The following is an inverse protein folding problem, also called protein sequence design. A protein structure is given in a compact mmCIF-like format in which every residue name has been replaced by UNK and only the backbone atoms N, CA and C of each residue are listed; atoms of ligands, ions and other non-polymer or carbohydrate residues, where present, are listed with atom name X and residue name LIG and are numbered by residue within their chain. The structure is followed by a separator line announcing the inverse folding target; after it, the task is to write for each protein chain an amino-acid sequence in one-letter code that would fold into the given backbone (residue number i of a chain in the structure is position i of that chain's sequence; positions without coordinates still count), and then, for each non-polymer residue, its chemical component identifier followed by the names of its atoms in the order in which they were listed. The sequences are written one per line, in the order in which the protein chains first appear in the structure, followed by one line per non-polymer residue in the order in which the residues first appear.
data_IF_114281693228
#
_entry.id   IF_114281693228
#
_cell.length_a   1.000
_cell.length_b   1.000
_cell.length_c   1.000
_cell.angle_alpha   90.00
_cell.angle_beta   90.00
_cell.angle_gamma   90.00
#
_symmetry.space_group_name_H-M   'P 1'
#
loop_
_entity.id
_entity.type
_entity.pdbx_description
1 polymer ?
#
# COMPACT_ATOMS: atom_id res chain seq x y z
N UNK A 1 4.18 23.77 59.61
CA UNK A 1 3.36 22.53 58.35
C UNK A 1 3.63 24.18 57.07
N UNK A 2 4.25 24.24 56.09
CA UNK A 2 4.27 25.20 55.17
C UNK A 2 3.72 24.23 54.29
N UNK A 3 2.41 25.67 53.90
CA UNK A 3 1.26 24.86 53.15
C UNK A 3 1.79 25.18 51.65
N UNK A 4 2.18 24.59 50.78
CA UNK A 4 2.33 24.93 49.27
C UNK A 4 1.13 25.55 48.59
N UNK A 5 1.36 26.47 48.21
CA UNK A 5 0.27 27.46 47.13
C UNK A 5 0.40 26.23 46.22
N UNK A 6 -0.29 25.60 45.71
CA UNK A 6 -0.46 25.49 44.15
C UNK A 6 -1.31 26.30 43.78
N UNK A 7 -0.21 26.93 42.62
CA UNK A 7 -0.68 28.13 41.21
C UNK A 7 -1.92 27.55 40.16
N UNK A 8 -3.02 27.70 40.27
CA UNK A 8 -3.83 26.95 39.07
C UNK A 8 -3.41 27.78 37.56
N UNK A 9 -3.52 27.30 36.54
CA UNK A 9 -2.93 27.64 35.36
C UNK A 9 -4.46 29.10 35.46
N UNK A 10 -4.43 29.29 34.29
CA UNK A 10 -5.09 30.71 34.28
C UNK A 10 -5.62 30.35 33.00
N UNK A 11 -6.96 31.06 32.65
CA UNK A 11 -7.77 30.60 31.38
C UNK A 11 -6.63 31.22 29.82
N UNK A 12 -6.18 32.38 30.18
CA UNK A 12 -5.38 33.08 29.03
C UNK A 12 -4.19 32.06 28.98
N UNK A 13 -3.63 31.57 29.85
CA UNK A 13 -2.54 30.25 29.44
C UNK A 13 -2.70 29.51 28.80
N UNK A 14 -3.77 28.92 28.94
CA UNK A 14 -4.69 27.59 28.34
C UNK A 14 -5.23 27.91 27.15
N UNK A 15 -5.49 29.31 26.71
CA UNK A 15 -6.02 29.92 25.33
C UNK A 15 -4.96 30.11 24.31
N UNK A 16 -3.38 30.50 25.03
CA UNK A 16 -2.24 30.42 24.05
C UNK A 16 -1.79 29.20 23.96
N UNK A 17 -1.55 28.43 24.61
CA UNK A 17 -1.15 26.88 24.36
C UNK A 17 -1.97 26.62 23.35
N UNK A 18 -3.57 26.49 23.60
CA UNK A 18 -4.52 25.86 22.35
C UNK A 18 -4.03 26.46 20.80
N UNK A 19 -3.63 27.98 20.81
CA UNK A 19 -3.27 28.25 19.84
C UNK A 19 -2.70 28.47 19.15
N UNK A 20 -1.19 27.70 19.67
CA UNK A 20 0.04 27.42 19.43
C UNK A 20 -0.10 26.02 19.03
N UNK A 21 -0.85 24.99 19.61
CA UNK A 21 -1.07 23.96 19.10
C UNK A 21 -1.07 24.04 18.23
N UNK A 22 -2.60 24.67 17.53
CA UNK A 22 -3.61 24.52 16.95
C UNK A 22 -2.76 25.27 14.98
N UNK A 23 -2.02 26.13 15.64
CA UNK A 23 -1.01 26.70 14.41
C UNK A 23 -0.34 25.01 14.18
N UNK A 24 0.60 24.77 14.63
CA UNK A 24 1.57 23.71 14.70
C UNK A 24 0.78 22.58 13.81
N UNK A 25 0.01 21.99 14.58
CA UNK A 25 -1.23 21.16 14.18
C UNK A 25 -1.33 21.28 12.46
N UNK A 26 -1.69 22.51 12.07
CA UNK A 26 -2.15 23.16 10.77
C UNK A 26 -0.97 23.11 9.66
N UNK A 27 0.18 22.71 10.44
CA UNK A 27 1.25 22.67 9.32
C UNK A 27 1.84 21.23 9.50
N UNK A 28 1.70 20.31 10.33
CA UNK A 28 2.05 19.26 10.17
C UNK A 28 0.98 18.01 9.83
N UNK A 29 0.07 18.20 9.74
CA UNK A 29 -1.17 17.24 9.63
C UNK A 29 -1.14 17.03 7.37
N UNK A 30 -0.65 17.83 6.59
CA UNK A 30 -0.75 17.50 5.44
C UNK A 30 0.84 16.97 5.13
N UNK A 31 1.76 17.40 5.56
CA UNK A 31 3.37 17.09 5.65
C UNK A 31 3.38 15.30 6.07
N UNK A 32 2.79 14.93 6.90
CA UNK A 32 2.32 13.32 7.40
C UNK A 32 1.69 12.60 6.29
N UNK A 33 0.38 13.55 5.98
CA UNK A 33 -0.53 12.54 4.80
C UNK A 33 0.40 12.30 3.46
N UNK A 34 1.30 13.19 3.04
CA UNK A 34 2.20 13.33 1.72
C UNK A 34 2.99 11.90 2.35
N UNK A 35 3.94 11.80 3.32
CA UNK A 35 4.82 11.35 3.95
C UNK A 35 4.08 9.79 3.41
N UNK A 36 3.05 9.64 4.25
CA UNK A 36 2.34 8.54 4.43
C UNK A 36 2.20 7.68 2.82
N UNK A 37 1.61 8.38 1.99
CA UNK A 37 1.47 8.38 0.60
C UNK A 37 2.59 7.67 -0.28
N UNK A 38 3.51 7.96 0.30
CA UNK A 38 5.34 7.92 -0.71
C UNK A 38 5.44 6.99 -0.06
N UNK A 39 5.25 6.34 1.37
CA UNK A 39 5.62 5.38 2.05
C UNK A 39 5.43 3.94 1.54
N UNK A 40 4.03 4.14 0.90
CA UNK A 40 2.91 3.32 0.62
C UNK A 40 3.06 3.16 -0.69
N UNK A 41 3.52 4.18 -1.62
CA UNK A 41 4.46 3.94 -2.59
C UNK A 41 5.80 2.94 -2.69
N UNK A 42 6.63 3.55 -2.68
CA UNK A 42 7.56 2.59 -1.89
C UNK A 42 7.56 0.95 -1.41
N UNK A 43 6.60 0.96 -0.48
CA UNK A 43 6.10 -0.59 -0.38
C UNK A 43 5.67 -1.28 -1.07
N UNK A 44 4.69 -0.73 -2.41
CA UNK A 44 4.40 -1.27 -3.44
C UNK A 44 5.29 -1.45 -4.56
N UNK A 45 6.33 -0.69 -4.09
CA UNK A 45 7.61 -0.51 -5.37
C UNK A 45 8.52 -2.27 -4.90
N UNK A 46 8.10 -2.04 -3.65
CA UNK A 46 8.88 -3.01 -3.21
C UNK A 46 8.29 -4.73 -3.30
N UNK A 47 7.16 -4.37 -2.99
CA UNK A 47 6.16 -5.97 -3.38
C UNK A 47 6.37 -6.53 -5.24
N UNK A 48 6.25 -5.33 -5.88
CA UNK A 48 6.73 -5.41 -7.42
C UNK A 48 7.98 -6.23 -7.73
N UNK A 49 8.80 -5.47 -7.09
CA UNK A 49 9.98 -6.15 -7.03
C UNK A 49 10.30 -7.74 -6.71
N UNK A 50 9.28 -8.12 -5.13
CA UNK A 50 9.65 -9.10 -4.47
C UNK A 50 8.64 -10.50 -5.68
N UNK A 51 7.66 -10.25 -6.12
CA UNK A 51 7.21 -10.63 -6.99
C UNK A 51 7.41 -11.44 -8.62
N UNK A 52 8.41 -10.09 -8.65
CA UNK A 52 9.07 -10.36 -9.78
C UNK A 52 9.99 -11.45 -10.01
N UNK A 53 10.91 -10.97 -8.92
CA UNK A 53 12.03 -11.97 -8.56
C UNK A 53 11.24 -13.66 -8.13
N UNK A 54 9.98 -13.73 -7.77
CA UNK A 54 9.14 -15.15 -7.78
C UNK A 54 9.18 -15.48 -8.85
N UNK A 55 8.15 -14.33 -10.01
CA UNK A 55 8.18 -14.86 -11.19
C UNK A 55 9.41 -15.86 -12.20
N UNK A 56 10.78 -14.56 -11.92
CA UNK A 56 11.67 -15.08 -12.45
C UNK A 56 12.05 -16.52 -11.95
N UNK A 57 11.87 -16.89 -10.60
CA UNK A 57 12.13 -18.12 -10.22
C UNK A 57 11.14 -19.23 -10.45
N UNK A 58 10.30 -18.85 -10.72
CA UNK A 58 9.11 -19.61 -11.48
C UNK A 58 9.23 -20.26 -13.13
N UNK A 59 10.01 -19.16 -14.09
CA UNK A 59 10.32 -19.24 -15.04
C UNK A 59 10.98 -20.08 -15.12
N UNK A 60 12.04 -19.68 -14.15
CA UNK A 60 13.52 -20.72 -14.25
C UNK A 60 13.39 -22.33 -13.92
N UNK A 61 12.17 -22.28 -13.76
CA UNK A 61 12.26 -24.03 -13.04
C UNK A 61 11.09 -24.72 -14.01
N UNK A 62 10.05 -24.30 -14.38
CA UNK A 62 8.83 -24.72 -15.18
C UNK A 62 9.14 -24.44 -16.86
N UNK A 63 10.08 -23.34 -16.60
CA UNK A 63 10.34 -22.72 -18.49
C UNK A 63 9.48 -21.37 -19.03
N UNK A 64 8.16 -21.22 -18.41
CA UNK A 64 7.18 -20.46 -18.42
C UNK A 64 6.88 -19.65 -17.69
N UNK A 65 6.21 -18.71 -17.55
CA UNK A 65 5.61 -18.06 -16.37
C UNK A 65 4.19 -18.58 -16.17
N UNK A 66 3.76 -18.23 -14.36
CA UNK A 66 2.51 -18.65 -14.35
C UNK A 66 1.14 -18.28 -15.02
N UNK A 67 0.71 -18.83 -15.94
CA UNK A 67 -0.44 -18.70 -17.17
C UNK A 67 -1.76 -18.61 -16.47
N UNK A 68 -2.43 -17.29 -16.47
CA UNK A 68 -4.07 -16.62 -16.38
C UNK A 68 -5.01 -16.84 -17.64
N UNK A 69 -4.12 -17.76 -18.68
CA UNK A 69 -4.86 -17.83 -20.18
C UNK A 69 -5.10 -16.67 -20.90
N UNK A 70 -3.81 -15.35 -20.23
CA UNK A 70 -4.37 -13.90 -21.08
C UNK A 70 -5.39 -13.22 -20.17
N UNK A 71 -5.78 -13.44 -19.29
CA UNK A 71 -6.70 -13.01 -18.50
C UNK A 71 -6.32 -11.98 -17.48
N UNK A 72 -6.78 -11.09 -17.11
CA UNK A 72 -6.56 -9.86 -15.55
C UNK A 72 -7.06 -10.68 -14.51
N UNK A 73 -5.90 -11.03 -13.47
CA UNK A 73 -6.64 -11.43 -11.83
C UNK A 73 -6.08 -10.89 -11.19
N UNK A 74 -6.44 -10.38 -10.17
CA UNK A 74 -6.00 -9.42 -9.12
C UNK A 74 -7.43 -9.85 -7.56
N UNK A 75 -6.73 -8.90 -6.70
CA UNK A 75 -7.58 -8.80 -5.62
C UNK A 75 -8.95 -8.16 -5.65
N UNK A 76 -8.95 -7.28 -6.69
CA UNK A 76 -10.12 -6.51 -7.07
C UNK A 76 -11.14 -7.28 -7.48
N UNK A 77 -12.57 -6.87 -7.59
CA UNK A 77 -13.63 -7.56 -7.84
C UNK A 77 -13.57 -7.78 -9.86
N UNK A 78 -13.45 -6.49 -9.91
CA UNK A 78 -12.68 -6.28 -11.56
C UNK A 78 -11.88 -6.89 -12.05
N UNK A 79 -11.15 -7.64 -11.21
CA UNK A 79 -9.78 -8.61 -11.47
C UNK A 79 -10.29 -9.98 -11.17
N UNK A 80 -11.70 -10.57 -10.83
CA UNK A 80 -11.51 -11.79 -10.20
C UNK A 80 -11.82 -11.86 -8.77
N UNK A 81 -11.46 -11.11 -7.98
CA UNK A 81 -11.39 -11.18 -6.61
C UNK A 81 -10.47 -12.51 -5.60
N UNK A 82 -9.48 -12.76 -6.68
CA UNK A 82 -8.43 -13.65 -6.05
C UNK A 82 -7.75 -13.51 -5.19
N UNK A 83 -7.42 -14.18 -3.79
CA UNK A 83 -6.85 -14.04 -2.40
C UNK A 83 -5.47 -13.77 -3.01
N UNK A 84 -4.81 -14.16 -1.64
CA UNK A 84 -3.31 -13.62 -1.70
C UNK A 84 -2.60 -14.92 -1.34
N UNK A 85 -2.78 -16.11 -1.52
CA UNK A 85 -2.74 -17.55 -1.06
C UNK A 85 -2.19 -18.74 -2.19
N UNK A 86 -2.45 -19.63 -2.08
CA UNK A 86 -2.26 -20.53 -3.10
C UNK A 86 -3.27 -20.24 -4.40
N UNK A 87 -4.36 -20.37 -4.02
CA UNK A 87 -5.63 -19.85 -5.13
C UNK A 87 -5.68 -18.38 -5.09
N UNK A 88 -4.58 -17.57 -5.01
CA UNK A 88 -4.17 -16.49 -5.50
C UNK A 88 -4.32 -15.85 -6.77
N UNK A 89 -3.98 -14.26 -6.85
CA UNK A 89 -4.35 -14.04 -8.28
C UNK A 89 -3.08 -14.02 -9.13
N UNK A 90 -1.78 -14.39 -9.14
CA UNK A 90 -0.85 -15.49 -9.57
C UNK A 90 -0.72 -16.85 -9.49
N UNK A 91 -1.52 -17.52 -10.13
CA UNK A 91 -1.61 -19.22 -10.08
C UNK A 91 0.21 -19.72 -9.51
N UNK A 92 -0.28 -20.73 -8.95
CA UNK A 92 0.91 -21.46 -8.71
C UNK A 92 2.55 -21.29 -8.16
N UNK A 93 2.57 -20.05 -7.74
CA UNK A 93 3.54 -19.42 -7.14
C UNK A 93 3.72 -19.66 -5.69
N UNK A 94 2.71 -19.85 -5.12
CA UNK A 94 2.41 -19.55 -3.64
C UNK A 94 1.93 -21.30 -3.79
N UNK A 95 3.30 -21.44 -2.46
CA UNK A 95 3.88 -21.21 -1.57
C UNK A 95 5.31 -21.20 -1.93
N UNK A 96 5.88 -21.96 -3.09
CA UNK A 96 6.54 -22.53 -3.25
C UNK A 96 7.71 -21.30 -3.80
N UNK A 97 7.35 -20.72 -4.27
CA UNK A 97 8.39 -19.45 -4.80
C UNK A 97 7.95 -18.27 -4.15
N UNK A 98 6.77 -17.86 -3.27
CA UNK A 98 6.31 -16.60 -2.34
C UNK A 98 5.84 -17.54 -1.39
N UNK A 99 6.05 -16.75 -0.19
CA UNK A 99 4.94 -17.14 1.22
C UNK A 99 3.82 -16.96 1.13
N UNK A 100 3.25 -15.86 0.80
CA UNK A 100 2.27 -15.39 0.28
C UNK A 100 2.44 -13.73 -0.62
N UNK A 101 1.00 -13.74 -1.56
CA UNK A 101 1.03 -12.61 -2.44
C UNK A 101 0.87 -11.45 -1.86
N UNK A 102 1.52 -10.51 -1.87
CA UNK A 102 1.34 -9.12 -1.40
C UNK A 102 0.05 -8.48 -1.64
N UNK A 103 -0.49 -7.90 -0.57
CA UNK A 103 -1.84 -7.09 -0.54
C UNK A 103 -1.96 -5.26 -0.38
N UNK A 104 -2.26 -4.73 -0.99
CA UNK A 104 -2.19 -3.28 -1.26
C UNK A 104 -2.36 -2.90 -0.13
N UNK A 105 -1.25 -1.88 0.81
CA UNK A 105 -1.05 -1.09 2.19
C UNK A 105 -1.94 -0.42 2.37
N UNK A 106 -2.86 0.68 1.50
CA UNK A 106 -4.08 0.67 1.56
C UNK A 106 -4.87 0.46 1.83
N UNK A 107 -5.70 0.22 3.04
CA UNK A 107 -6.76 -0.40 3.03
C UNK A 107 -8.10 0.46 2.88
N UNK A 108 -7.83 2.13 3.25
CA UNK A 108 -9.19 2.94 2.80
C UNK A 108 -9.68 3.03 2.12
N UNK A 109 -8.94 2.53 0.68
CA UNK A 109 -9.51 2.48 -0.92
C UNK A 109 -10.51 1.77 -1.41
N UNK A 110 -11.51 1.86 -1.84
CA UNK A 110 -12.62 0.81 -1.93
C UNK A 110 -11.62 -0.71 -2.92
N UNK A 111 -12.38 -1.83 -2.15
CA UNK A 111 -11.87 -3.02 -3.25
C UNK A 111 -11.98 -3.17 -4.23
N UNK A 112 -12.46 -2.41 -5.38
CA UNK A 112 -12.48 -2.22 -6.64
C UNK A 112 -11.49 -1.45 -7.17
N UNK A 113 -10.77 -0.57 -6.20
CA UNK A 113 -10.05 0.26 -7.14
C UNK A 113 -8.67 0.33 -6.39
N UNK A 114 -8.18 -0.89 -5.65
CA UNK A 114 -7.30 -0.52 -5.02
C UNK A 114 -6.78 -2.35 -5.76
N UNK A 115 -5.07 -2.96 -5.35
CA UNK A 115 -4.76 -4.15 -5.32
C UNK A 115 -3.87 -4.43 -6.38
N UNK A 116 -3.14 -5.34 -6.61
CA UNK A 116 -2.36 -5.65 -7.43
C UNK A 116 -2.71 -6.53 -8.70
N UNK A 117 -2.91 -6.75 -9.98
CA UNK A 117 -3.05 -7.48 -11.00
C UNK A 117 -1.98 -8.15 -11.60
N UNK A 118 -2.30 -9.06 -12.05
CA UNK A 118 -1.83 -10.04 -12.73
C UNK A 118 -2.01 -10.29 -14.35
N UNK A 119 -1.31 -10.66 -15.27
CA UNK A 119 -1.81 -11.42 -16.58
C UNK A 119 -0.47 -11.86 -17.42
N UNK A 120 -0.41 -13.15 -18.11
CA UNK A 120 0.38 -13.84 -18.71
C UNK A 120 -0.31 -14.52 -19.39
N UNK A 121 0.52 -15.37 -20.88
CA UNK A 121 0.08 -16.46 -21.31
C UNK A 121 1.44 -17.27 -21.48
N UNK A 122 1.93 -16.77 -20.57
CA UNK A 122 3.22 -18.07 -20.13
C UNK A 122 4.57 -17.74 -20.79
N UNK A 123 4.73 -17.14 -22.15
CA UNK A 123 5.55 -16.72 -22.34
C UNK A 123 6.01 -15.36 -21.76
N UNK A 124 5.29 -14.08 -21.34
CA UNK A 124 5.14 -12.58 -20.95
C UNK A 124 4.40 -12.38 -20.13
N UNK A 125 4.62 -11.95 -19.23
CA UNK A 125 3.74 -11.03 -17.91
C UNK A 125 3.46 -9.67 -18.32
N UNK A 126 2.28 -8.95 -17.46
CA UNK A 126 1.86 -8.24 -17.41
C UNK A 126 1.61 -8.00 -15.60
N UNK A 127 2.19 -7.20 -14.52
CA UNK A 127 2.41 -6.85 -13.32
C UNK A 127 2.28 -5.60 -12.79
N UNK A 128 1.20 -5.12 -11.95
CA UNK A 128 1.29 -3.98 -11.71
C UNK A 128 0.05 -3.75 -10.57
N UNK A 129 0.48 -2.43 -10.38
CA UNK A 129 -0.35 -2.07 -9.05
C UNK A 129 -1.72 -0.96 -9.41
N UNK A 130 -2.95 -1.36 -8.96
CA UNK A 130 -3.72 -0.59 -9.60
C UNK A 130 -3.76 1.33 -8.91
N UNK A 131 -4.49 2.18 -9.57
CA UNK A 131 -4.41 3.61 -9.23
C UNK A 131 -3.25 4.14 -8.16
N UNK A 132 -2.01 3.34 -8.99
CA UNK A 132 -0.68 4.27 -8.28
C UNK A 132 0.02 5.16 -9.46
N UNK A 133 1.41 5.75 -8.66
CA UNK A 133 1.36 6.37 -7.64
C UNK A 133 0.30 7.05 -7.19
N UNK A 134 -0.10 7.27 -5.61
CA UNK A 134 -0.64 7.93 -5.21
C UNK A 134 -0.22 9.29 -5.04
N UNK A 135 0.97 9.82 -5.02
CA UNK A 135 1.79 10.65 -4.81
C UNK A 135 1.44 11.44 -6.01
N UNK A 136 0.97 10.79 -7.36
CA UNK A 136 1.00 11.46 -8.50
C UNK A 136 -0.82 11.57 -8.66
N UNK A 137 -1.17 12.53 -7.93
CA UNK A 137 -2.45 12.48 -7.72
C UNK A 137 -2.86 13.57 -9.05
N UNK A 138 -3.63 13.64 -9.78
CA UNK A 138 -3.70 14.50 -11.11
C UNK A 138 -3.91 16.17 -10.93
N UNK A 139 -3.23 16.37 -10.54
CA UNK A 139 -3.55 18.20 -9.78
C UNK A 139 -2.22 18.78 -9.26
N UNK A 140 -1.17 17.85 -9.27
CA UNK A 140 0.09 17.90 -8.23
C UNK A 140 1.24 18.10 -9.21
N UNK A 141 1.95 19.34 -9.60
CA UNK A 141 2.99 19.52 -10.61
C UNK A 141 4.01 18.39 -9.95
#
# INVERSE_FOLDING_TARGET
MKRIKQAGFTIIEMLIVVTILAMLAGILVPVLEDSQKSARDARRSADLKTVQVALEAYKRENGVYPSTGGSWQGDAPSYGGFGYDASGYIPDLVPTFIQALPKDPDGSIPVADRGYFYRSNGADYKFGAHKTPESFEAGNP
#
